data_IF_035992885866
#
_entry.id   IF_035992885866
#
_cell.length_a   1.000
_cell.length_b   1.000
_cell.length_c   1.000
_cell.angle_alpha   90.00
_cell.angle_beta   90.00
_cell.angle_gamma   90.00
#
_symmetry.space_group_name_H-M   'P 1'
#
loop_
_entity.id
_entity.type
_entity.pdbx_description
1 polymer ?
#
# COMPACT_ATOMS: atom_id res chain seq x y z
N UNK A 1 34.19 -8.82 11.99
CA UNK A 1 33.51 -7.97 11.31
C UNK A 1 31.99 -8.02 11.99
N UNK A 2 31.59 -6.36 12.15
CA UNK A 2 31.05 -5.80 13.15
C UNK A 2 29.29 -6.20 12.34
N UNK A 3 28.40 -7.15 13.22
CA UNK A 3 27.25 -7.93 12.73
C UNK A 3 26.38 -6.77 12.58
N UNK A 4 26.02 -5.47 13.31
CA UNK A 4 25.49 -4.18 13.46
C UNK A 4 25.31 -3.54 11.90
N UNK A 5 26.56 -3.78 10.77
CA UNK A 5 26.88 -3.14 9.93
C UNK A 5 26.10 -3.86 8.87
N UNK A 6 25.85 -5.05 8.75
CA UNK A 6 25.10 -6.52 7.85
C UNK A 6 23.54 -5.86 7.85
N UNK A 7 23.10 -4.92 9.00
CA UNK A 7 21.89 -4.69 8.67
C UNK A 7 21.24 -3.69 8.17
N UNK A 8 22.42 -3.15 7.54
CA UNK A 8 22.16 -1.61 6.43
C UNK A 8 21.99 -2.29 5.21
N UNK A 9 21.49 -1.22 4.06
CA UNK A 9 21.32 -1.59 2.94
C UNK A 9 22.71 -1.42 2.11
N UNK A 10 23.92 -0.86 2.60
CA UNK A 10 25.04 -1.00 2.42
C UNK A 10 26.00 -2.27 2.93
N UNK A 11 25.07 -2.48 4.26
CA UNK A 11 26.64 -3.65 4.62
C UNK A 11 25.69 -4.97 3.62
N UNK A 12 24.19 -5.26 3.09
CA UNK A 12 23.94 -5.94 2.87
C UNK A 12 24.19 -6.42 0.93
N UNK A 13 24.77 -5.11 0.42
CA UNK A 13 24.71 -4.89 -0.71
C UNK A 13 26.19 -5.39 -0.80
N UNK A 14 26.97 -4.86 -0.06
CA UNK A 14 28.27 -5.07 0.01
C UNK A 14 28.92 -6.57 -0.01
N UNK A 15 28.03 -7.08 0.92
CA UNK A 15 28.30 -8.70 0.72
C UNK A 15 27.73 -9.44 -0.46
N UNK A 16 26.66 -9.18 -0.72
CA UNK A 16 26.21 -9.85 -2.36
C UNK A 16 26.68 -9.59 -3.02
N UNK A 17 28.12 -8.64 -3.48
CA UNK A 17 28.90 -8.26 -4.37
C UNK A 17 29.68 -8.96 -4.13
N UNK A 18 30.23 -8.88 -3.18
CA UNK A 18 31.68 -9.81 -2.69
C UNK A 18 30.92 -11.45 -3.11
N UNK A 19 30.09 -12.18 -2.70
CA UNK A 19 29.67 -13.44 -2.59
C UNK A 19 29.20 -13.56 -4.16
N UNK A 20 29.22 -12.21 -5.11
CA UNK A 20 28.49 -13.03 -6.32
C UNK A 20 29.88 -12.54 -6.91
N UNK A 21 31.23 -11.81 -6.61
CA UNK A 21 32.36 -11.83 -7.53
C UNK A 21 32.26 -10.29 -8.32
N UNK A 22 31.16 -9.34 -7.83
CA UNK A 22 30.91 -8.01 -8.70
C UNK A 22 31.39 -7.21 -8.32
N UNK A 23 31.87 -6.01 -9.24
CA UNK A 23 32.48 -5.18 -8.95
C UNK A 23 31.76 -4.14 -8.96
N UNK A 24 32.38 -2.74 -8.72
CA UNK A 24 31.65 -1.45 -8.81
C UNK A 24 30.81 -1.07 -9.99
N UNK A 25 32.33 -1.08 -10.89
CA UNK A 25 32.01 -0.56 -11.99
C UNK A 25 31.20 -1.65 -12.99
N UNK A 26 31.15 -3.09 -12.65
CA UNK A 26 30.48 -3.76 -13.41
C UNK A 26 29.00 -4.02 -13.30
N UNK A 27 28.75 -3.35 -11.99
CA UNK A 27 27.43 -3.25 -11.21
C UNK A 27 26.58 -2.20 -11.61
N UNK A 28 27.56 -0.80 -11.91
CA UNK A 28 27.10 0.54 -12.53
C UNK A 28 27.03 0.41 -14.29
N UNK A 29 27.79 -0.29 -14.79
CA UNK A 29 27.58 -0.42 -16.36
C UNK A 29 26.04 -1.29 -16.57
N UNK A 30 26.04 -2.65 -15.65
CA UNK A 30 25.21 -3.13 -16.07
C UNK A 30 23.50 -2.92 -15.51
N UNK A 31 24.09 -1.74 -14.73
CA UNK A 31 22.55 -0.96 -13.96
C UNK A 31 22.03 -0.05 -15.16
N UNK A 32 23.28 0.46 -15.27
CA UNK A 32 22.97 2.11 -16.44
C UNK A 32 23.26 3.33 -15.46
N UNK A 33 23.41 3.25 -14.21
CA UNK A 33 23.30 4.16 -13.27
C UNK A 33 25.21 4.24 -12.96
N UNK A 34 25.44 5.96 -12.65
CA UNK A 34 26.59 6.09 -12.56
C UNK A 34 27.87 5.48 -11.26
N UNK A 35 28.88 5.16 -11.30
CA UNK A 35 29.59 4.29 -10.17
C UNK A 35 29.44 5.23 -9.03
N UNK A 36 29.55 7.13 -9.07
CA UNK A 36 29.84 7.56 -7.65
C UNK A 36 28.20 7.14 -6.95
N UNK A 37 26.82 7.27 -7.95
CA UNK A 37 25.84 6.33 -7.25
C UNK A 37 25.83 5.27 -6.56
N UNK A 38 26.81 4.06 -6.76
CA UNK A 38 26.80 2.90 -6.63
C UNK A 38 28.07 3.15 -5.42
N UNK A 39 28.97 3.68 -4.99
CA UNK A 39 29.39 4.39 -4.00
C UNK A 39 28.80 4.98 -3.10
N UNK A 40 28.26 5.92 -3.62
CA UNK A 40 26.61 6.27 -2.27
C UNK A 40 26.05 4.95 -1.51
N UNK A 41 25.10 4.48 -2.37
CA UNK A 41 24.36 3.38 -2.17
C UNK A 41 25.13 2.70 -1.33
N UNK A 42 26.31 1.65 -1.85
CA UNK A 42 27.51 0.89 -0.74
C UNK A 42 27.57 1.29 0.99
N UNK A 43 27.51 2.64 0.66
CA UNK A 43 27.84 3.95 2.10
C UNK A 43 26.39 4.07 2.76
N UNK A 44 25.32 3.64 2.27
CA UNK A 44 24.01 4.48 3.22
C UNK A 44 23.75 3.20 4.31
N UNK A 45 22.97 3.74 5.38
CA UNK A 45 23.23 3.47 6.20
C UNK A 45 24.62 2.86 7.19
N UNK A 46 25.64 2.72 6.67
CA UNK A 46 26.79 2.60 7.21
C UNK A 46 27.32 4.31 7.71
N UNK A 47 27.26 5.11 6.80
CA UNK A 47 27.77 6.27 6.99
C UNK A 47 26.43 7.38 7.07
N UNK A 48 26.93 8.55 7.82
CA UNK A 48 25.27 9.25 8.34
C UNK A 48 25.20 10.11 7.13
N UNK A 49 26.32 10.54 6.64
CA UNK A 49 25.98 11.34 5.49
C UNK A 49 26.41 10.95 3.81
N UNK A 50 25.97 9.79 4.12
CA UNK A 50 25.22 8.68 3.12
C UNK A 50 24.16 9.30 2.40
N UNK A 51 24.33 9.83 0.94
CA UNK A 51 22.49 10.86 0.44
C UNK A 51 21.94 9.84 0.08
N UNK A 52 20.72 9.53 0.43
CA UNK A 52 19.48 8.28 0.53
C UNK A 52 19.80 7.99 -1.12
N UNK A 53 18.91 6.28 -1.42
CA UNK A 53 19.02 6.24 -2.76
C UNK A 53 17.66 6.23 -3.70
N UNK A 54 18.17 6.58 -4.37
CA UNK A 54 16.92 6.54 -5.54
C UNK A 54 15.96 5.56 -5.47
N UNK A 55 14.97 5.30 -5.53
CA UNK A 55 14.13 4.49 -5.79
C UNK A 55 14.52 3.52 -7.18
N UNK A 56 14.61 4.28 -8.40
CA UNK A 56 14.65 3.62 -9.88
C UNK A 56 15.96 3.33 -9.49
N UNK A 57 16.89 3.52 -8.53
CA UNK A 57 18.33 2.90 -8.65
C UNK A 57 18.59 1.82 -7.98
N UNK A 58 17.50 1.81 -6.72
CA UNK A 58 17.65 0.45 -5.76
C UNK A 58 16.77 -0.58 -6.88
N UNK A 59 15.66 -0.57 -7.93
CA UNK A 59 14.94 -1.41 -8.49
C UNK A 59 15.69 -1.62 -9.95
N UNK A 60 16.47 -1.18 -10.40
CA UNK A 60 17.76 -1.40 -10.88
C UNK A 60 18.85 -2.19 -10.42
N UNK A 61 19.00 -1.91 -9.48
CA UNK A 61 20.39 -2.67 -8.66
C UNK A 61 19.92 -4.13 -8.03
N UNK A 62 18.15 -4.38 -7.91
CA UNK A 62 17.49 -5.47 -7.56
C UNK A 62 17.42 -6.10 -8.70
N UNK A 63 17.25 -5.85 -9.86
CA UNK A 63 16.74 -6.53 -10.88
C UNK A 63 17.89 -6.84 -11.51
N UNK A 64 19.44 -6.61 -11.76
CA UNK A 64 20.84 -7.00 -11.59
C UNK A 64 21.03 -8.03 -10.95
N UNK A 65 20.85 -7.73 -9.63
CA UNK A 65 21.53 -8.97 -8.52
C UNK A 65 20.30 -10.05 -8.33
N UNK A 66 19.37 -10.07 -9.51
CA UNK A 66 18.28 -10.81 -8.97
C UNK A 66 17.90 -10.75 -7.29
N UNK A 67 17.69 -9.78 -6.81
CA UNK A 67 17.24 -9.75 -5.53
C UNK A 67 15.40 -9.38 -5.99
N UNK A 68 14.74 -9.59 -3.85
CA UNK A 68 13.63 -9.26 -3.67
C UNK A 68 14.02 -7.57 -3.84
N UNK A 69 13.15 -6.48 -4.65
CA UNK A 69 13.34 -5.24 -4.72
C UNK A 69 12.56 -4.40 -3.01
N UNK A 70 11.41 -5.43 -3.03
CA UNK A 70 10.74 -5.18 -1.80
C UNK A 70 11.88 -5.07 -0.40
N UNK A 71 12.76 -5.73 -0.15
CA UNK A 71 13.99 -6.05 0.53
C UNK A 71 15.08 -4.84 0.44
N UNK A 72 14.97 -4.51 -0.42
CA UNK A 72 16.58 -3.18 -0.38
C UNK A 72 15.39 -1.86 -0.29
N UNK A 73 14.26 -1.81 -0.48
CA UNK A 73 13.53 -0.18 -0.07
C UNK A 73 13.24 -0.43 0.96
N UNK A 74 13.46 -1.47 2.05
CA UNK A 74 13.15 -1.97 3.54
C UNK A 74 14.45 -1.34 4.24
N UNK A 75 15.62 -1.85 3.29
CA UNK A 75 16.40 -1.60 4.12
C UNK A 75 17.25 -0.52 3.81
N UNK A 76 16.59 0.27 2.74
CA UNK A 76 16.40 2.02 2.38
C UNK A 76 16.05 3.21 3.45
N UNK A 77 14.76 2.17 4.01
CA UNK A 77 14.30 3.04 4.87
C UNK A 77 12.65 3.45 4.06
N UNK A 78 12.77 3.09 2.95
CA UNK A 78 10.78 3.48 1.98
C UNK A 78 9.76 2.83 2.80
N UNK A 79 10.14 1.33 3.22
CA UNK A 79 9.06 0.95 3.77
C UNK A 79 9.31 0.91 4.84
N UNK A 80 8.92 0.87 6.17
CA UNK A 80 8.72 0.76 7.48
C UNK A 80 8.29 -0.32 8.03
N UNK A 81 9.06 -1.18 9.03
CA UNK A 81 8.30 -2.21 9.71
C UNK A 81 6.86 -2.53 10.23
N UNK A 82 6.03 -0.82 10.24
CA UNK A 82 4.67 -0.85 10.65
C UNK A 82 3.95 -1.08 9.15
N UNK A 83 4.69 -0.57 7.96
CA UNK A 83 4.25 -0.77 6.55
C UNK A 83 3.89 -2.70 6.36
N UNK A 84 4.20 -3.00 7.03
CA UNK A 84 3.96 -4.90 6.74
C UNK A 84 2.61 -5.03 7.48
N UNK A 85 2.31 -4.15 8.86
CA UNK A 85 0.85 -4.14 9.47
C UNK A 85 -0.71 -5.04 8.39
N UNK A 86 0.32 -5.13 6.80
CA UNK A 86 -1.07 -5.78 6.13
C UNK A 86 -0.35 -6.93 5.82
N UNK A 87 0.67 -7.93 6.41
CA UNK A 87 1.06 -9.00 5.93
C UNK A 87 -0.09 -10.15 6.89
N UNK A 88 -0.78 -10.66 6.03
CA UNK A 88 -1.44 -12.34 6.13
C UNK A 88 -0.01 -13.20 6.90
N UNK A 89 0.06 -13.66 7.71
CA UNK A 89 0.67 -14.56 8.43
C UNK A 89 0.90 -15.86 7.28
N UNK A 90 2.15 -16.23 7.42
CA UNK A 90 3.20 -17.60 6.51
C UNK A 90 1.82 -17.94 5.97
N UNK A 91 0.92 -18.62 7.04
CA UNK A 91 -0.32 -19.73 6.93
C UNK A 91 -1.24 -18.96 6.36
N UNK A 92 -1.97 -17.85 6.52
CA UNK A 92 -2.49 -17.39 5.54
C UNK A 92 -2.49 -16.50 4.07
N UNK A 93 -1.33 -16.77 4.19
CA UNK A 93 -0.72 -16.50 2.63
C UNK A 93 -0.79 -17.81 1.64
N UNK A 94 -0.35 -18.81 2.38
CA UNK A 94 -0.81 -19.99 2.23
C UNK A 94 -2.08 -20.73 1.83
N UNK A 95 -2.83 -20.51 2.46
CA UNK A 95 -4.44 -20.31 2.87
C UNK A 95 -4.60 -20.09 1.05
N UNK A 96 -4.62 -18.22 1.36
CA UNK A 96 -4.95 -17.60 0.04
C UNK A 96 -4.57 -18.19 -1.18
N UNK A 97 -3.13 -18.57 -1.59
CA UNK A 97 -2.66 -19.44 -2.65
C UNK A 97 -3.29 -20.60 -2.65
N UNK A 98 -4.17 -21.37 -1.98
CA UNK A 98 -4.84 -22.60 -2.27
C UNK A 98 -6.08 -22.71 -2.69
N UNK A 99 -6.92 -21.43 -1.77
CA UNK A 99 -7.99 -21.07 -1.72
C UNK A 99 -8.17 -21.12 -3.65
N UNK A 100 -7.45 -19.71 -4.16
CA UNK A 100 -7.44 -19.46 -5.68
C UNK A 100 -7.31 -20.68 -6.60
N UNK A 101 -7.03 -22.09 -5.90
CA UNK A 101 -6.93 -22.96 -7.23
C UNK A 101 -8.18 -23.70 -6.75
N UNK A 102 -9.21 -23.54 -6.05
CA UNK A 102 -10.32 -23.91 -5.85
C UNK A 102 -11.61 -23.82 -6.84
N UNK A 103 -12.48 -24.95 -7.10
CA UNK A 103 -13.52 -24.51 -7.71
C UNK A 103 -14.74 -23.61 -6.59
N UNK A 104 -15.32 -23.00 -7.69
CA UNK A 104 -16.46 -22.14 -6.87
C UNK A 104 -17.39 -22.94 -5.80
N UNK A 105 -17.61 -24.05 -6.23
CA UNK A 105 -18.29 -24.56 -4.67
C UNK A 105 -17.35 -24.75 -3.27
N UNK A 106 -16.06 -25.01 -3.82
CA UNK A 106 -14.79 -25.65 -2.54
C UNK A 106 -14.73 -24.19 -2.01
N UNK A 107 -14.29 -23.31 -3.15
CA UNK A 107 -14.50 -21.52 -1.95
C UNK A 107 -15.77 -21.29 -1.50
N UNK A 108 -16.85 -21.13 -1.58
CA UNK A 108 -17.88 -21.22 -1.06
C UNK A 108 -17.86 -22.13 0.30
N UNK A 109 -17.58 -23.39 0.42
CA UNK A 109 -17.29 -24.20 1.30
C UNK A 109 -16.04 -23.75 2.14
N UNK A 110 -15.47 -22.97 1.80
CA UNK A 110 -14.08 -22.93 2.60
C UNK A 110 -14.63 -21.74 3.28
N UNK A 111 -15.67 -20.84 2.98
CA UNK A 111 -15.74 -19.34 3.60
C UNK A 111 -17.06 -20.06 4.44
N UNK A 112 -17.62 -20.62 4.02
CA UNK A 112 -18.60 -20.94 4.70
C UNK A 112 -18.09 -21.90 6.23
N UNK A 113 -17.44 -22.06 6.31
CA UNK A 113 -16.68 -23.09 7.34
C UNK A 113 -15.52 -21.91 8.39
N UNK A 114 -14.94 -20.66 7.57
CA UNK A 114 -14.22 -19.67 8.04
C UNK A 114 -15.21 -19.04 8.98
N UNK A 115 -16.47 -18.84 8.44
CA UNK A 115 -17.71 -17.82 8.84
C UNK A 115 -18.15 -18.25 10.10
N UNK A 116 -18.37 -19.83 10.13
CA UNK A 116 -18.90 -21.03 11.54
C UNK A 116 -17.64 -20.54 12.56
N UNK A 117 -16.31 -20.63 12.27
CA UNK A 117 -14.97 -20.48 12.98
C UNK A 117 -15.45 -18.84 13.94
N UNK A 118 -15.41 -18.25 13.00
CA UNK A 118 -15.43 -16.86 13.22
C UNK A 118 -16.70 -16.72 14.52
N UNK A 119 -17.77 -17.36 14.25
CA UNK A 119 -18.87 -16.79 15.05
C UNK A 119 -18.85 -17.57 16.14
N UNK A 120 -17.96 -19.04 16.23
CA UNK A 120 -17.55 -20.04 17.35
C UNK A 120 -16.65 -18.82 18.01
N UNK A 121 -15.77 -18.48 17.76
CA UNK A 121 -14.19 -17.79 18.30
C UNK A 121 -15.20 -16.08 18.67
N UNK A 122 -16.15 -15.64 18.73
CA UNK A 122 -16.73 -14.21 19.05
C UNK A 122 -16.26 -13.07 17.76
N UNK A 123 -16.02 -13.54 16.82
CA UNK A 123 -15.67 -12.80 15.91
C UNK A 123 -16.62 -12.58 15.30
N UNK A 124 -16.48 -10.73 14.60
CA UNK A 124 -17.72 -10.60 13.65
C UNK A 124 -17.31 -11.42 12.40
N UNK A 125 -18.76 -12.20 11.70
CA UNK A 125 -18.66 -12.76 10.49
C UNK A 125 -18.77 -12.06 9.46
N UNK A 126 -17.78 -11.28 8.96
CA UNK A 126 -17.57 -10.37 7.63
C UNK A 126 -17.56 -10.98 5.92
N UNK A 127 -17.39 -12.36 6.07
CA UNK A 127 -17.66 -12.50 4.90
C UNK A 127 -18.76 -12.83 3.80
N UNK A 128 -19.81 -12.97 4.60
CA UNK A 128 -21.19 -12.69 3.46
C UNK A 128 -20.98 -11.14 3.25
N UNK A 129 -20.64 -10.14 4.28
CA UNK A 129 -20.77 -8.84 3.90
C UNK A 129 -19.93 -8.34 2.89
N UNK A 130 -18.64 -8.94 3.25
CA UNK A 130 -17.61 -8.50 2.18
C UNK A 130 -17.30 -8.61 0.42
N UNK A 131 -18.00 -9.26 0.55
CA UNK A 131 -18.18 -10.22 -0.74
C UNK A 131 -19.34 -8.66 -1.52
N UNK A 132 -20.14 -8.84 -0.71
CA UNK A 132 -21.64 -7.96 -1.31
C UNK A 132 -20.84 -6.91 -1.71
N UNK A 133 -20.13 -5.88 -0.77
CA UNK A 133 -19.28 -4.92 -0.29
C UNK A 133 -18.21 -5.05 -1.55
N UNK A 134 -17.37 -5.77 -1.95
CA UNK A 134 -16.64 -6.13 -3.17
C UNK A 134 -17.66 -6.04 -4.20
N UNK A 135 -18.65 -6.12 -4.55
CA UNK A 135 -19.79 -6.23 -5.77
C UNK A 135 -19.98 -4.65 -5.73
N UNK A 136 -20.32 -4.08 -4.69
CA UNK A 136 -20.10 -2.99 -4.60
C UNK A 136 -19.21 -1.89 -5.17
N UNK A 137 -18.32 -2.34 -4.70
CA UNK A 137 -17.01 -1.88 -5.05
C UNK A 137 -16.66 -1.82 -6.41
N UNK A 138 -16.89 -2.65 -6.91
CA UNK A 138 -17.04 -3.48 -8.75
C UNK A 138 -17.65 -1.98 -9.25
N UNK A 139 -18.83 -2.30 -8.74
CA UNK A 139 -20.10 -1.43 -9.32
C UNK A 139 -19.82 0.61 -9.42
N UNK A 140 -19.08 0.90 -8.12
CA UNK A 140 -18.25 1.95 -7.86
C UNK A 140 -17.24 2.15 -8.89
N UNK A 141 -16.53 1.10 -8.85
CA UNK A 141 -15.26 1.31 -9.54
C UNK A 141 -15.49 1.36 -11.26
N UNK A 142 -16.48 0.82 -11.79
CA UNK A 142 -17.04 0.87 -13.24
C UNK A 142 -17.63 2.51 -13.47
N UNK A 143 -18.51 3.03 -12.39
CA UNK A 143 -19.41 4.32 -12.46
C UNK A 143 -18.51 5.09 -12.15
N UNK A 144 -17.08 5.31 -11.66
CA UNK A 144 -15.96 6.16 -11.77
C UNK A 144 -14.95 5.89 -12.36
N UNK A 145 -14.93 5.18 -13.26
CA UNK A 145 -13.46 4.57 -13.71
C UNK A 145 -12.83 5.48 -14.34
N UNK A 146 -13.00 6.50 -15.47
CA UNK A 146 -12.03 7.52 -15.54
C UNK A 146 -11.01 8.27 -14.57
N UNK A 147 -11.54 8.40 -13.35
CA UNK A 147 -11.20 9.46 -12.37
C UNK A 147 -10.11 8.01 -11.81
N UNK A 148 -10.61 7.10 -11.07
CA UNK A 148 -9.83 6.42 -10.79
C UNK A 148 -8.45 5.33 -11.63
N UNK A 149 -8.43 5.88 -12.74
CA UNK A 149 -7.19 5.85 -13.73
C UNK A 149 -6.50 6.76 -13.86
N UNK A 150 -7.27 7.77 -13.58
CA UNK A 150 -6.30 9.23 -13.59
C UNK A 150 -5.71 8.85 -12.30
N UNK A 151 -6.57 8.47 -10.68
CA UNK A 151 -5.69 8.91 -10.04
C UNK A 151 -4.17 7.74 -10.12
N UNK A 152 -4.52 6.36 -10.43
CA UNK A 152 -3.65 5.73 -10.88
C UNK A 152 -2.34 6.05 -11.40
N UNK A 153 -2.66 7.00 -12.16
CA UNK A 153 -1.20 7.38 -13.09
C UNK A 153 -0.22 8.57 -11.96
N UNK A 154 -1.50 8.73 -11.38
CA UNK A 154 -0.84 10.34 -10.37
C UNK A 154 -0.24 9.63 -9.20
N UNK A 155 -0.70 8.73 -8.69
CA UNK A 155 -0.28 7.86 -7.10
C UNK A 155 1.09 8.02 -7.96
N UNK A 156 1.29 7.08 -8.83
CA UNK A 156 2.95 7.01 -9.49
C UNK A 156 4.26 8.48 -9.06
N UNK A 157 3.85 9.22 -9.36
CA UNK A 157 4.27 10.52 -8.66
C UNK A 157 4.51 11.74 -7.59
N UNK A 158 3.56 11.19 -6.94
CA UNK A 158 3.08 11.49 -5.84
C UNK A 158 3.67 11.04 -4.50
N UNK A 159 4.37 9.90 -4.51
CA UNK A 159 4.83 8.69 -3.57
C UNK A 159 5.80 9.60 -2.97
N UNK A 160 5.95 10.60 -1.98
CA UNK A 160 6.48 11.15 -0.99
C UNK A 160 6.29 10.53 0.35
N UNK A 161 7.37 10.63 1.16
CA UNK A 161 7.07 10.35 2.70
C UNK A 161 6.04 11.49 3.41
N UNK A 162 4.57 11.08 3.41
CA UNK A 162 3.70 11.66 4.12
C UNK A 162 3.67 11.14 5.77
N UNK A 163 3.49 11.95 6.63
CA UNK A 163 3.14 11.06 8.32
C UNK A 163 1.44 10.72 8.18
N UNK A 164 0.85 9.95 8.59
CA UNK A 164 -0.12 9.82 9.29
C UNK A 164 -0.77 10.69 9.68
N UNK A 165 -0.42 11.69 10.31
CA UNK A 165 -1.38 12.83 10.64
C UNK A 165 -1.27 14.05 9.50
N UNK A 166 -0.38 14.25 8.49
CA UNK A 166 -0.68 14.59 7.10
C UNK A 166 -1.59 14.33 6.47
N UNK A 167 -1.84 12.71 6.02
CA UNK A 167 -3.37 12.14 5.65
C UNK A 167 -4.24 12.44 6.65
N UNK A 168 -4.67 12.12 7.18
CA UNK A 168 -6.01 12.56 8.01
C UNK A 168 -5.76 13.94 8.25
N UNK A 169 -5.45 14.99 8.09
CA UNK A 169 -5.47 16.66 7.63
C UNK A 169 -6.15 16.42 6.67
N UNK A 170 -5.42 16.34 5.63
CA UNK A 170 -5.68 16.26 4.27
C UNK A 170 -6.55 15.60 4.21
N UNK A 171 -6.97 14.59 4.50
CA UNK A 171 -8.92 14.32 4.54
C UNK A 171 -9.55 14.68 4.82
N UNK A 172 -9.40 15.10 6.24
CA UNK A 172 -10.38 16.05 7.03
C UNK A 172 -10.28 16.90 6.00
N UNK A 173 -9.86 17.88 5.49
CA UNK A 173 -9.55 19.01 5.34
C UNK A 173 -11.00 18.69 3.60
N UNK A 174 -10.34 17.90 3.47
CA UNK A 174 -11.37 17.65 1.96
C UNK A 174 -12.67 17.50 1.81
N UNK A 175 -12.80 16.42 2.84
CA UNK A 175 -14.47 15.77 3.18
C UNK A 175 -15.13 17.07 3.53
N UNK A 176 -14.51 17.88 4.94
CA UNK A 176 -15.04 19.22 5.06
C UNK A 176 -15.85 20.58 4.10
N UNK A 177 -14.87 20.41 3.03
CA UNK A 177 -15.20 21.02 1.93
C UNK A 177 -16.24 20.18 0.64
N UNK A 178 -16.53 19.52 1.14
CA UNK A 178 -17.55 18.06 0.02
C UNK A 178 -18.91 17.91 0.68
N UNK A 179 -19.09 18.02 2.20
CA UNK A 179 -19.58 18.15 3.43
C UNK A 179 -19.33 19.14 4.36
N UNK A 180 -19.99 20.14 3.65
CA UNK A 180 -19.55 21.40 4.58
C UNK A 180 -20.88 21.44 6.18
N UNK A 181 -21.91 20.65 5.92
CA UNK A 181 -22.24 20.41 6.98
C UNK A 181 -22.02 19.41 8.01
N UNK A 182 -21.47 18.39 7.84
CA UNK A 182 -20.64 17.43 8.71
C UNK A 182 -19.28 17.84 9.52
N UNK A 183 -19.16 17.06 10.27
CA UNK A 183 -17.49 17.20 11.39
C UNK A 183 -17.64 15.83 11.04
N UNK A 184 -15.82 16.12 10.36
CA UNK A 184 -15.22 14.88 10.56
C UNK A 184 -14.07 15.06 11.74
N UNK A 185 -13.68 14.13 12.41
CA UNK A 185 -12.45 13.91 13.15
C UNK A 185 -11.31 13.20 12.47
N UNK A 186 -10.06 13.50 12.89
CA UNK A 186 -9.27 12.07 12.45
C UNK A 186 -9.38 10.98 13.19
N UNK A 187 -10.06 10.58 14.48
CA UNK A 187 -10.37 9.17 14.69
C UNK A 187 -11.50 8.97 13.52
N UNK A 188 -12.28 9.71 13.79
CA UNK A 188 -13.55 9.02 12.52
C UNK A 188 -13.17 8.58 11.17
N UNK A 189 -12.17 9.28 10.55
CA UNK A 189 -11.39 8.93 9.14
C UNK A 189 -10.77 8.04 9.73
N UNK A 190 -9.78 7.69 10.86
CA UNK A 190 -8.83 6.77 10.88
C UNK A 190 -9.66 5.01 11.45
N UNK A 191 -10.91 5.31 11.74
CA UNK A 191 -11.61 4.14 11.72
C UNK A 191 -12.28 3.52 10.66
N UNK A 192 -12.77 4.63 9.61
CA UNK A 192 -12.92 4.04 8.53
C UNK A 192 -11.91 3.18 7.72
N UNK A 193 -11.08 4.45 7.47
CA UNK A 193 -9.80 3.44 7.13
C UNK A 193 -9.16 1.88 7.73
N UNK A 194 -9.29 1.99 8.83
CA UNK A 194 -8.68 0.32 9.35
C UNK A 194 -9.64 -0.28 9.37
N UNK A 195 -10.94 -0.18 9.12
CA UNK A 195 -12.17 -1.20 9.16
C UNK A 195 -11.90 -2.25 7.99
N UNK A 196 -12.25 -3.53 8.46
CA UNK A 196 -11.59 -4.64 7.65
C UNK A 196 -13.27 -4.15 6.15
N UNK A 197 -13.97 -4.44 5.94
CA UNK A 197 -15.39 -4.09 5.42
C UNK A 197 -14.72 -2.72 4.23
N UNK A 198 -14.20 -1.65 4.75
CA UNK A 198 -13.75 -0.48 4.16
C UNK A 198 -12.73 -0.85 3.38
N UNK A 199 -11.56 -1.72 4.09
CA UNK A 199 -10.12 -1.99 3.47
C UNK A 199 -10.54 -2.85 2.18
N UNK A 200 -11.70 -3.80 2.07
CA UNK A 200 -12.10 -4.50 1.08
C UNK A 200 -12.85 -3.59 -0.19
N UNK A 201 -13.79 -2.69 0.21
CA UNK A 201 -13.87 -1.43 -0.64
C UNK A 201 -12.66 -0.69 -1.49
N UNK A 202 -12.26 -0.26 -0.72
CA UNK A 202 -10.67 0.50 -1.23
C UNK A 202 -9.67 -0.08 -1.85
N UNK A 203 -9.80 -1.57 -1.71
CA UNK A 203 -8.61 -2.65 -2.31
C UNK A 203 -9.17 -2.63 -3.66
N UNK A 204 -10.56 -2.92 -4.12
CA UNK A 204 -11.10 -2.94 -5.30
C UNK A 204 -11.07 -1.55 -6.11
N UNK A 205 -11.49 -0.83 -5.19
CA UNK A 205 -11.18 1.01 -5.82
C UNK A 205 -10.17 1.35 -6.28
N UNK A 206 -8.76 0.99 -5.72
CA UNK A 206 -7.00 0.96 -5.43
C UNK A 206 -6.86 -0.42 -5.64
N UNK A 207 -6.57 -0.87 -6.57
CA UNK A 207 -6.08 -2.56 -6.86
C UNK A 207 -4.17 -2.31 -6.68
N UNK A 208 -3.86 -1.56 -5.57
CA UNK A 208 -2.50 -1.32 -5.62
C UNK A 208 -1.61 -2.19 -4.32
N UNK A 209 -0.96 -2.60 -4.67
CA UNK A 209 -0.23 -3.41 -3.94
C UNK A 209 1.25 -3.22 -3.24
N UNK A 210 1.04 -1.63 -3.70
CA UNK A 210 2.59 -0.71 -3.05
C UNK A 210 2.07 -0.02 -2.41
N UNK A 211 0.53 0.09 -2.11
CA UNK A 211 -1.05 0.69 -1.17
C UNK A 211 -1.72 -0.25 0.12
N UNK A 212 0.01 -0.82 0.83
CA UNK A 212 -0.94 -1.87 1.51
C UNK A 212 -1.81 -1.14 2.80
N UNK A 213 -2.10 0.44 3.03
CA UNK A 213 -2.43 0.67 4.24
C UNK A 213 -3.86 1.56 3.73
N UNK A 214 -4.88 1.47 4.24
CA UNK A 214 -6.30 1.68 4.11
C UNK A 214 -6.21 3.45 4.51
N UNK A 215 -5.53 4.51 5.29
CA UNK A 215 -5.31 5.20 5.49
C UNK A 215 -4.21 5.72 4.39
N UNK A 216 -3.92 5.05 3.44
CA UNK A 216 -2.40 5.52 2.42
C UNK A 216 -4.09 5.77 1.10
N UNK A 217 -4.95 4.61 0.64
CA UNK A 217 -5.83 4.28 0.20
C UNK A 217 -6.86 5.47 0.21
N UNK A 218 -7.09 5.39 1.28
CA UNK A 218 -8.20 6.60 1.26
C UNK A 218 -8.18 8.23 1.35
N UNK A 219 -6.50 8.54 1.39
CA UNK A 219 -5.51 9.84 1.24
C UNK A 219 -5.61 10.13 -0.02
N UNK A 220 -5.68 8.64 -1.20
CA UNK A 220 -5.84 8.83 -2.70
C UNK A 220 -7.09 8.78 -3.61
N UNK A 221 -7.79 8.26 -2.90
CA UNK A 221 -9.11 8.31 -3.27
C UNK A 221 -9.80 9.43 -2.81
N UNK A 222 -9.63 9.95 -1.58
CA UNK A 222 -10.47 11.75 -1.75
C UNK A 222 -9.68 12.97 -2.34
N UNK A 223 -8.31 12.32 -2.83
CA UNK A 223 -7.35 13.15 -3.50
C UNK A 223 -8.30 14.63 -4.87
N UNK A 224 -7.99 15.90 -4.73
CA UNK A 224 -8.09 16.39 -5.82
C UNK A 224 -7.15 17.93 -5.35
N UNK A 225 -6.90 18.51 -6.20
CA UNK A 225 -6.68 20.11 -6.24
C UNK A 225 -7.66 21.06 -5.69
N UNK A 226 -6.89 21.39 -4.45
CA UNK A 226 -7.66 22.97 -3.77
C UNK A 226 -7.86 23.95 -4.08
N UNK A 227 -6.57 24.22 -4.66
CA UNK A 227 -6.34 25.61 -5.37
C UNK A 227 -6.94 25.30 -6.71
N UNK A 228 -7.98 24.67 -7.59
CA UNK A 228 -9.03 24.51 -8.46
C UNK A 228 -10.36 24.07 -8.33
N UNK A 229 -11.36 24.64 -8.93
CA UNK A 229 -12.59 23.82 -9.11
C UNK A 229 -12.96 22.91 -9.15
N UNK A 230 -12.96 21.95 -7.96
CA UNK A 230 -13.66 20.42 -8.15
C UNK A 230 -14.55 19.82 -9.03
N UNK A 231 -13.84 19.67 -10.18
CA UNK A 231 -14.85 18.73 -11.30
C UNK A 231 -16.17 18.25 -10.05
N UNK A 232 -17.74 18.58 -11.14
CA UNK A 232 -18.28 18.02 -10.45
C UNK A 232 -18.26 15.86 -10.63
N UNK A 233 -17.73 15.91 -11.43
CA UNK A 233 -17.63 13.95 -11.62
C UNK A 233 -16.86 13.98 -10.45
N UNK A 234 -15.99 14.15 -10.32
CA UNK A 234 -14.89 14.43 -9.34
C UNK A 234 -15.42 14.53 -7.74
N UNK A 235 -16.35 15.63 -7.32
CA UNK A 235 -16.82 16.07 -6.10
C UNK A 235 -17.66 14.79 -6.05
N UNK A 236 -18.73 14.08 -7.13
CA UNK A 236 -19.51 12.89 -7.34
C UNK A 236 -18.90 12.12 -6.61
N UNK A 237 -18.34 11.30 -7.29
CA UNK A 237 -16.84 9.77 -7.09
C UNK A 237 -16.58 9.79 -5.42
N UNK A 238 -15.72 11.08 -4.81
CA UNK A 238 -15.80 10.99 -3.09
C UNK A 238 -16.66 10.88 -2.64
N UNK A 239 -17.92 11.76 -2.98
CA UNK A 239 -19.04 11.66 -2.36
C UNK A 239 -19.57 9.92 -2.94
N UNK A 240 -20.11 9.32 -2.82
CA UNK A 240 -20.20 8.10 -3.57
C UNK A 240 -18.93 7.01 -2.61
N UNK A 241 -18.02 6.93 -3.06
CA UNK A 241 -17.04 6.56 -2.13
C UNK A 241 -17.15 6.24 -0.20
N UNK A 242 -16.92 7.70 -0.02
CA UNK A 242 -17.45 7.81 1.28
C UNK A 242 -18.80 7.93 1.80
N UNK A 243 -19.63 7.55 1.17
CA UNK A 243 -21.21 7.16 1.76
C UNK A 243 -20.81 5.13 1.44
N UNK A 244 -19.89 4.76 0.74
CA UNK A 244 -20.02 3.47 0.89
C UNK A 244 -19.19 3.13 1.64
N UNK A 245 -18.16 3.75 2.10
CA UNK A 245 -17.25 3.24 3.31
C UNK A 245 -17.87 3.43 4.21
N UNK A 246 -18.71 4.73 4.61
CA UNK A 246 -19.42 4.78 5.34
C UNK A 246 -20.33 3.54 6.53
N UNK A 247 -20.90 4.05 5.33
CA UNK A 247 -22.02 2.04 5.48
C UNK A 247 -21.86 1.19 5.68
N UNK A 248 -20.46 0.67 5.26
CA UNK A 248 -19.83 -0.10 5.82
C UNK A 248 -19.13 -0.28 6.92
N UNK A 249 -18.98 0.66 7.39
CA UNK A 249 -18.23 0.88 9.17
C UNK A 249 -19.97 0.61 10.32
N UNK A 250 -20.76 0.96 9.46
CA UNK A 250 -22.04 0.66 10.54
C UNK A 250 -22.73 -0.44 11.05
N UNK A 251 -22.36 -1.54 9.56
CA UNK A 251 -22.97 -2.41 9.17
C UNK A 251 -21.86 -3.63 10.23
N UNK A 252 -20.99 -3.53 10.08
CA UNK A 252 -19.56 -3.65 11.38
C UNK A 252 -19.43 -3.84 12.22
#
# INVERSE_FOLDING_TARGET
MDQSNEKTLGGFLRRTLDTQQISNNILAQSTGIAEGTVRNLLRYGIDADAPAPHPHTLRAVAEFLHLNPTHLFRLAGYITDEDVLSNLSPIGEYVGQRFDKLQPDQQKMVLDILGTLEKSSGLPSYGAVILDYIVAGKTLRQRHLTRLEWLDLKISDLLGIRTDQLMLNGIQRRLQDLFPNEAFTPADIQKVADHPVAMAIMSVLLPRKDLPRGLVKLYYLTWFDQDREVPATTREAIIDIWDALQQAVQIG
#
